data_IF_024206219520
#
_entry.id   IF_024206219520
#
_cell.length_a   1.000
_cell.length_b   1.000
_cell.length_c   1.000
_cell.angle_alpha   90.00
_cell.angle_beta   90.00
_cell.angle_gamma   90.00
#
_symmetry.space_group_name_H-M   'P 1'
#
loop_
_entity.id
_entity.type
_entity.pdbx_description
1 polymer ?
#
# COMPACT_ATOMS: atom_id res chain seq x y z
N UNK A 1 7.63 12.98 8.49
CA UNK A 1 6.48 11.80 8.15
C UNK A 1 7.39 10.93 7.65
N UNK A 2 8.25 10.82 6.70
CA UNK A 2 9.03 9.54 6.47
C UNK A 2 9.71 8.57 7.31
N UNK A 3 10.11 9.23 8.21
CA UNK A 3 11.18 8.43 9.87
C UNK A 3 10.14 7.78 10.52
N UNK A 4 8.45 8.15 10.36
CA UNK A 4 7.64 7.22 11.17
C UNK A 4 7.39 5.77 10.23
N UNK A 5 7.50 5.79 9.28
CA UNK A 5 7.62 4.36 8.16
C UNK A 5 8.65 3.65 8.35
N UNK A 6 9.89 4.03 9.09
CA UNK A 6 10.43 3.22 9.68
C UNK A 6 10.83 2.81 11.01
N UNK A 7 9.57 3.30 11.73
CA UNK A 7 9.41 2.77 13.11
C UNK A 7 9.88 1.22 13.32
N UNK A 8 10.59 1.18 14.75
CA UNK A 8 10.60 -0.37 15.14
C UNK A 8 9.25 -1.04 15.38
N UNK A 9 7.78 -0.01 16.18
CA UNK A 9 6.81 -0.43 16.09
C UNK A 9 6.21 -0.32 15.44
N UNK A 10 5.15 -1.16 14.65
CA UNK A 10 5.10 -1.89 13.32
C UNK A 10 3.35 -0.44 13.25
N UNK A 11 2.77 -0.59 14.44
CA UNK A 11 1.41 0.30 14.83
C UNK A 11 1.78 1.97 14.09
N UNK A 12 3.04 2.26 14.48
CA UNK A 12 3.45 3.47 14.34
C UNK A 12 3.69 3.88 12.35
N UNK A 13 4.29 2.72 12.15
CA UNK A 13 4.46 2.17 10.72
C UNK A 13 2.92 2.31 10.01
N UNK A 14 1.93 1.58 10.31
CA UNK A 14 0.50 1.49 9.47
C UNK A 14 -0.06 3.09 9.61
N UNK A 15 0.15 3.85 10.60
CA UNK A 15 -0.13 4.80 11.29
C UNK A 15 -0.12 5.95 9.69
N UNK A 16 1.59 6.25 9.77
CA UNK A 16 2.21 6.44 8.32
C UNK A 16 2.01 6.25 7.62
N UNK A 17 1.90 5.02 6.61
CA UNK A 17 1.20 4.45 5.64
C UNK A 17 -0.23 5.11 5.64
N UNK A 18 -1.16 5.23 6.55
CA UNK A 18 -2.58 5.52 5.98
C UNK A 18 -2.15 7.05 5.74
N UNK A 19 -1.73 7.62 6.72
CA UNK A 19 -1.57 8.90 6.32
C UNK A 19 -1.35 8.96 4.92
N UNK A 20 -0.20 8.06 3.88
CA UNK A 20 0.24 8.36 2.56
C UNK A 20 -1.03 8.77 1.53
N UNK A 21 -2.13 8.53 2.32
CA UNK A 21 -3.27 7.92 1.06
C UNK A 21 -3.93 9.38 0.81
N UNK A 22 -3.51 10.29 1.59
CA UNK A 22 -4.15 12.08 1.27
C UNK A 22 -3.20 12.93 0.84
N UNK A 23 -2.01 12.20 0.89
CA UNK A 23 -0.81 12.82 -0.09
C UNK A 23 -0.84 12.97 -1.26
N UNK A 24 -0.08 14.02 -2.01
CA UNK A 24 -0.10 13.62 -3.44
C UNK A 24 0.86 12.40 -3.87
N UNK A 25 0.60 12.05 -5.40
CA UNK A 25 0.32 10.74 -5.82
C UNK A 25 2.23 10.65 -6.25
N UNK A 26 2.50 11.48 -6.71
CA UNK A 26 4.31 11.56 -6.71
C UNK A 26 5.31 11.49 -5.36
N UNK A 27 4.21 11.71 -4.30
CA UNK A 27 5.24 11.36 -3.06
C UNK A 27 4.71 10.00 -2.10
N UNK A 28 2.98 10.10 -2.84
CA UNK A 28 2.84 8.59 -1.73
C UNK A 28 3.21 7.05 -2.61
N UNK A 29 2.89 7.65 -4.02
CA UNK A 29 3.00 5.92 -4.29
C UNK A 29 4.38 5.60 -3.87
N UNK A 30 5.58 5.85 -4.38
CA UNK A 30 6.89 4.97 -4.06
C UNK A 30 6.87 4.63 -2.78
N UNK A 31 6.36 5.27 -1.92
CA UNK A 31 6.32 5.29 -0.26
C UNK A 31 5.47 4.17 0.18
N UNK A 32 4.27 3.99 -0.61
CA UNK A 32 3.74 2.99 -0.62
C UNK A 32 3.65 1.81 -1.15
N UNK A 33 4.57 2.09 -1.93
CA UNK A 33 4.63 1.13 -2.96
C UNK A 33 5.74 -0.08 -2.32
N UNK A 34 7.28 0.93 -1.36
CA UNK A 34 7.88 0.23 -0.44
C UNK A 34 7.41 -0.30 0.53
N UNK A 35 6.10 0.47 1.19
CA UNK A 35 5.47 -0.51 2.26
C UNK A 35 4.61 -1.57 2.11
N UNK A 36 4.59 -2.12 0.62
CA UNK A 36 4.13 -3.29 0.53
C UNK A 36 5.29 -4.76 0.86
N UNK A 37 6.48 -4.06 1.26
CA UNK A 37 7.77 -5.32 1.93
C UNK A 37 7.95 -4.97 2.92
N UNK A 38 6.89 -4.44 3.67
CA UNK A 38 7.22 -4.89 5.43
C UNK A 38 6.93 -5.98 5.96
N UNK A 39 7.62 -6.00 6.61
CA UNK A 39 7.88 -7.42 7.49
C UNK A 39 6.36 -7.63 8.22
N UNK A 40 5.43 -6.73 8.69
CA UNK A 40 4.58 -6.16 9.23
C UNK A 40 3.41 -6.88 8.72
N UNK A 41 1.95 -7.89 8.36
CA UNK A 41 1.73 -7.91 7.46
C UNK A 41 0.37 -6.56 7.57
N UNK A 42 -0.15 -6.26 8.67
CA UNK A 42 -0.91 -4.86 9.02
C UNK A 42 0.01 -3.77 7.96
N UNK A 43 0.79 -3.33 8.03
CA UNK A 43 1.41 -2.23 7.00
C UNK A 43 1.18 -2.68 5.54
N UNK A 44 1.36 -3.61 5.23
CA UNK A 44 1.32 -4.21 3.73
C UNK A 44 -0.33 -4.14 3.21
N UNK A 45 -0.82 -4.45 4.21
CA UNK A 45 -2.51 -4.01 4.14
C UNK A 45 -3.05 -3.16 3.85
N UNK A 46 -2.08 -1.71 4.48
CA UNK A 46 -2.25 -0.13 4.87
C UNK A 46 -1.87 0.14 3.51
N UNK A 47 -1.02 -0.53 2.91
CA UNK A 47 -0.06 -0.08 1.67
C UNK A 47 -0.97 -0.16 0.64
N UNK A 48 -1.60 -1.70 0.14
CA UNK A 48 -2.44 -2.02 -0.21
C UNK A 48 -3.78 -1.10 -0.30
N UNK A 49 -4.32 -0.87 0.70
CA UNK A 49 -5.57 -0.15 0.79
C UNK A 49 -5.38 1.55 0.52
N UNK A 50 -4.17 2.00 0.10
CA UNK A 50 -3.76 3.47 0.11
C UNK A 50 -3.50 3.13 -1.72
N UNK A 51 -2.94 2.02 -2.20
CA UNK A 51 -2.73 2.13 -3.40
C UNK A 51 -4.09 2.33 -3.97
N UNK A 52 -4.94 1.66 -3.66
CA UNK A 52 -6.50 1.81 -4.15
C UNK A 52 -7.30 2.92 -4.80
N UNK A 53 -6.52 4.14 -4.00
CA UNK A 53 -6.85 5.77 -4.10
C UNK A 53 -6.58 5.66 -5.43
N UNK A 54 -5.57 5.43 -6.28
CA UNK A 54 -5.20 5.79 -7.20
C UNK A 54 -4.74 4.31 -8.31
N UNK A 55 -5.72 3.67 -7.96
CA UNK A 55 -5.74 1.99 -8.92
C UNK A 55 -6.29 2.24 -10.20
N UNK A 56 -6.99 3.25 -10.68
CA UNK A 56 -7.90 3.87 -11.99
C UNK A 56 -7.21 4.69 -12.60
N UNK A 57 -6.12 5.58 -12.14
CA UNK A 57 -5.63 6.55 -12.66
C UNK A 57 -4.16 6.67 -12.97
N UNK A 58 -3.56 5.56 -12.16
CA UNK A 58 -1.80 5.63 -12.44
C UNK A 58 -1.60 4.25 -12.25
N UNK A 59 -0.68 3.74 -13.23
CA UNK A 59 0.05 2.56 -13.74
C UNK A 59 0.51 2.01 -12.64
N UNK A 60 1.43 2.98 -11.57
CA UNK A 60 2.45 2.63 -10.55
C UNK A 60 1.56 1.92 -9.54
N UNK A 61 0.17 2.63 -9.51
CA UNK A 61 -0.48 2.11 -8.28
C UNK A 61 -1.27 0.67 -8.70
N UNK A 62 -1.16 0.40 -10.11
CA UNK A 62 -1.81 -0.78 -10.90
C UNK A 62 -0.84 -1.95 -10.18
N UNK A 63 0.43 -1.75 -10.82
CA UNK A 63 2.07 -2.12 -10.57
C UNK A 63 2.11 -2.57 -9.18
N UNK A 64 1.95 -2.23 -8.44
CA UNK A 64 2.56 -2.28 -7.23
C UNK A 64 1.07 -2.69 -6.80
N UNK A 65 -0.05 -2.74 -7.26
CA UNK A 65 -1.27 -3.84 -6.73
C UNK A 65 -1.34 -5.31 -7.14
N UNK A 66 -0.10 -5.42 -8.67
CA UNK A 66 -0.25 -6.57 -9.21
C UNK A 66 0.59 -7.54 -8.30
N UNK A 67 1.75 -6.66 -7.69
CA UNK A 67 2.79 -7.35 -6.74
C UNK A 67 1.97 -7.79 -5.49
N UNK A 68 1.35 -6.91 -5.09
CA UNK A 68 0.22 -7.44 -3.73
C UNK A 68 -0.22 -8.76 -3.95
N UNK A 69 -0.59 -9.07 -5.32
CA UNK A 69 -1.43 -10.21 -5.55
C UNK A 69 -0.18 -11.91 -5.31
N UNK A 70 0.92 -11.47 -5.02
CA UNK A 70 1.83 -12.74 -4.90
C UNK A 70 1.94 -12.31 -3.18
N UNK A 71 1.70 -11.12 -2.67
CA UNK A 71 1.90 -11.46 -0.82
C UNK A 71 1.21 -13.17 0.07
N UNK A 72 2.39 -13.20 0.88
CA UNK A 72 2.41 -14.78 2.00
C UNK A 72 0.66 -14.33 2.40
N UNK A 73 -0.04 -13.61 2.93
CA UNK A 73 -1.01 -13.01 3.57
C UNK A 73 -2.47 -13.12 2.34
N UNK A 74 -3.05 -13.51 3.30
CA UNK A 74 -4.34 -13.96 2.66
C UNK A 74 -5.10 -12.88 2.06
N UNK A 75 -5.55 -12.07 3.13
CA UNK A 75 -6.05 -11.03 3.10
C UNK A 75 -5.58 -9.39 2.39
N UNK A 76 -4.20 -9.50 2.98
CA UNK A 76 -3.48 -8.55 1.86
C UNK A 76 -3.78 -8.88 -0.48
N UNK A 77 -3.32 -10.23 -0.17
CA UNK A 77 -4.17 -10.68 -1.72
C UNK A 77 -5.42 -10.39 -2.03
N UNK A 78 -6.33 -10.52 -1.05
CA UNK A 78 -7.65 -10.43 -1.18
C UNK A 78 -7.82 -8.90 -1.34
N UNK A 79 -7.39 -7.93 -0.71
CA UNK A 79 -7.59 -6.45 -0.99
C UNK A 79 -7.10 -6.03 -2.27
N UNK A 80 -5.43 -6.85 -3.06
CA UNK A 80 -5.21 -6.57 -4.04
C UNK A 80 -6.27 -6.54 -5.06
N UNK A 81 -6.61 -7.78 -4.83
CA UNK A 81 -7.62 -8.44 -6.28
C UNK A 81 -8.67 -7.48 -6.31
N UNK A 82 -9.17 -7.42 -5.12
CA UNK A 82 -10.43 -6.02 -5.15
C UNK A 82 -10.23 -4.73 -5.46
N UNK A 83 -9.05 -4.42 -5.24
CA UNK A 83 -8.62 -3.04 -5.83
C UNK A 83 -8.55 -2.99 -7.40
N UNK A 84 -7.78 -3.89 -7.59
CA UNK A 84 -7.39 -4.38 -9.25
C UNK A 84 -9.03 -4.31 -9.51
N UNK A 85 -10.06 -5.25 -9.52
CA UNK A 85 -11.13 -5.28 -9.87
C UNK A 85 -12.06 -4.08 -10.21
N UNK A 86 -12.15 -2.72 -9.97
CA UNK A 86 -12.31 -1.37 -10.05
C UNK A 86 -11.48 -0.93 -11.36
N UNK A 87 -10.67 -1.36 -12.29
CA UNK A 87 -10.42 -0.40 -12.99
C UNK A 87 -10.48 -1.40 -14.26
N UNK A 88 -11.32 -2.13 -14.16
CA UNK A 88 -12.04 -2.89 -15.29
C UNK A 88 -13.58 -2.52 -15.42
#
# INVERSE_FOLDING_TARGET
MTRALSASAWQIRVGATRALSGAAAEFALPLLSRALDDEHLDVRKAAVLGLTCWATTDVVARDALGLALKDVDADVRAYARHALASVD
#
